data_IF_575124759361
#
_entry.id   IF_575124759361
#
_cell.length_a   1.000
_cell.length_b   1.000
_cell.length_c   1.000
_cell.angle_alpha   90.00
_cell.angle_beta   90.00
_cell.angle_gamma   90.00
#
_symmetry.space_group_name_H-M   'P 1'
#
loop_
_entity.id
_entity.type
_entity.pdbx_description
1 polymer ?
#
# COMPACT_ATOMS: atom_id res chain seq x y z
N UNK A 1 9.28 15.40 -7.53
CA UNK A 1 8.20 14.66 -7.40
C UNK A 1 8.49 13.38 -7.53
N UNK A 2 9.78 12.92 -8.06
CA UNK A 2 9.52 11.46 -8.75
C UNK A 2 10.60 10.51 -7.93
N UNK A 3 11.12 10.69 -6.90
CA UNK A 3 12.43 9.78 -6.48
C UNK A 3 11.97 8.66 -5.90
N UNK A 4 10.74 8.16 -5.77
CA UNK A 4 10.12 7.07 -4.73
C UNK A 4 9.36 6.44 -5.79
N UNK A 5 9.16 7.26 -6.74
CA UNK A 5 7.92 5.87 -8.21
C UNK A 5 8.67 4.91 -8.59
N UNK A 6 10.17 4.68 -8.61
CA UNK A 6 11.14 3.29 -9.01
C UNK A 6 11.07 2.70 -7.96
N UNK A 7 11.35 3.48 -6.72
CA UNK A 7 11.22 2.05 -5.13
C UNK A 7 9.70 1.59 -4.98
N UNK A 8 8.70 2.80 -4.74
CA UNK A 8 7.40 1.69 -4.88
C UNK A 8 7.23 0.86 -6.02
N UNK A 9 7.51 0.62 -7.10
CA UNK A 9 7.15 -0.34 -8.29
C UNK A 9 8.18 -1.52 -7.61
N UNK A 10 9.49 -1.60 -6.94
CA UNK A 10 10.00 -2.35 -7.18
C UNK A 10 9.63 -2.85 -5.83
N UNK A 11 9.10 -2.03 -4.56
CA UNK A 11 8.24 -2.78 -3.43
C UNK A 11 6.90 -3.35 -3.34
N UNK A 12 6.37 -3.48 -5.08
CA UNK A 12 5.32 -3.85 -5.60
C UNK A 12 5.59 -5.10 -5.80
N UNK A 13 6.90 -5.31 -6.83
CA UNK A 13 7.10 -6.62 -6.96
C UNK A 13 7.73 -7.75 -5.95
N UNK A 14 8.75 -7.04 -4.76
CA UNK A 14 9.07 -7.81 -3.67
C UNK A 14 8.46 -7.22 -2.65
N UNK A 15 6.89 -7.73 -2.84
CA UNK A 15 6.25 -7.99 -1.75
C UNK A 15 6.20 -9.15 -0.76
N UNK A 16 6.09 -9.06 0.52
CA UNK A 16 5.93 -10.06 1.51
C UNK A 16 4.30 -10.94 1.08
N UNK A 17 4.39 -11.90 1.60
CA UNK A 17 2.86 -13.18 1.72
C UNK A 17 2.13 -12.33 1.87
N UNK A 18 2.20 -11.71 3.40
CA UNK A 18 1.11 -11.21 4.38
C UNK A 18 0.90 -10.40 3.65
N UNK A 19 1.31 -8.61 3.04
CA UNK A 19 1.00 -8.34 1.79
C UNK A 19 0.19 -8.70 1.03
N UNK A 20 0.79 -9.43 0.32
CA UNK A 20 -0.12 -9.94 -1.14
C UNK A 20 -1.49 -10.21 -0.50
N UNK A 21 -1.38 -11.03 0.58
CA UNK A 21 -2.54 -11.95 0.91
C UNK A 21 -3.82 -10.68 1.26
N UNK A 22 -3.61 -9.25 2.03
CA UNK A 22 -3.62 -7.92 2.23
C UNK A 22 -4.42 -7.59 1.29
N UNK A 23 -3.93 -7.16 0.00
CA UNK A 23 -3.43 -6.84 -1.33
C UNK A 23 -5.37 -7.73 -1.65
N UNK A 24 -5.00 -8.86 -1.82
CA UNK A 24 -6.20 -9.15 -2.18
C UNK A 24 -7.42 -9.26 -1.73
N UNK A 25 -7.37 -8.80 -0.37
CA UNK A 25 -8.95 -8.50 0.45
C UNK A 25 -9.31 -6.82 0.24
N UNK A 26 -7.74 -6.33 0.24
CA UNK A 26 -8.35 -4.89 0.10
C UNK A 26 -8.62 -3.81 -1.32
N UNK A 27 -8.19 -4.77 -2.57
CA UNK A 27 -8.31 -4.78 -3.82
C UNK A 27 -9.95 -4.15 -4.28
N UNK A 28 -10.24 -3.09 -5.21
CA UNK A 28 -11.10 -3.10 -6.16
C UNK A 28 -12.27 -2.33 -5.05
N UNK A 29 -11.63 -2.12 -3.80
CA UNK A 29 -12.56 -1.67 -2.83
C UNK A 29 -13.90 -2.98 -2.47
N UNK A 30 -13.18 -3.64 -1.66
CA UNK A 30 -14.14 -4.67 -1.25
C UNK A 30 -14.16 -4.15 0.44
N UNK A 31 -13.45 -3.91 0.71
CA UNK A 31 -13.20 -3.26 2.12
C UNK A 31 -14.46 -1.73 2.19
N UNK A 32 -15.31 -1.94 2.70
CA UNK A 32 -16.38 -0.53 2.99
C UNK A 32 -16.44 0.50 1.64
N UNK A 33 -16.45 -0.17 0.58
CA UNK A 33 -16.29 0.21 -0.22
C UNK A 33 -14.97 1.49 -0.34
N UNK A 34 -14.40 1.76 0.25
CA UNK A 34 -13.08 2.68 0.66
C UNK A 34 -11.65 2.60 -1.02
N UNK A 35 -10.86 2.99 -1.23
CA UNK A 35 -10.20 2.64 -2.16
C UNK A 35 -8.69 2.69 -1.19
N UNK A 36 -8.07 1.39 -1.26
CA UNK A 36 -6.38 1.14 -1.14
C UNK A 36 -5.54 1.80 -1.90
N UNK A 37 -4.69 2.00 -2.01
CA UNK A 37 -3.42 2.26 -2.78
C UNK A 37 -2.20 1.46 -1.93
N UNK A 38 -1.42 0.91 -2.78
CA UNK A 38 -0.19 -0.15 -1.96
C UNK A 38 1.35 0.77 -2.20
N UNK A 39 1.98 0.71 -1.72
CA UNK A 39 3.10 1.30 -1.91
C UNK A 39 3.19 2.24 -2.19
N UNK A 40 2.46 3.20 -1.54
CA UNK A 40 2.16 4.82 -1.92
C UNK A 40 3.24 5.92 -0.89
N UNK A 41 3.84 6.64 -1.93
CA UNK A 41 4.83 7.76 -1.14
C UNK A 41 4.26 8.67 -0.48
N UNK A 42 3.94 8.89 0.74
CA UNK A 42 4.20 10.04 1.46
C UNK A 42 5.26 10.45 1.45
N UNK A 43 5.22 11.75 1.73
CA UNK A 43 6.54 12.64 1.94
C UNK A 43 7.54 12.25 1.79
N UNK A 44 8.48 11.31 2.69
CA UNK A 44 9.71 10.97 3.22
C UNK A 44 9.25 9.78 3.21
N UNK A 45 8.57 8.94 2.85
CA UNK A 45 7.85 7.46 3.15
C UNK A 45 7.78 7.21 2.64
N UNK A 46 7.37 5.35 2.05
CA UNK A 46 6.55 4.74 1.48
C UNK A 46 5.76 3.63 2.11
N UNK A 47 4.40 4.07 2.05
CA UNK A 47 3.32 3.23 3.35
C UNK A 47 3.23 1.94 2.69
N UNK A 48 2.70 0.91 3.06
CA UNK A 48 2.32 -0.44 2.98
C UNK A 48 0.63 -0.61 1.86
N UNK A 49 0.38 0.08 2.06
CA UNK A 49 -1.59 0.50 2.35
C UNK A 49 -1.92 1.81 2.80
N UNK A 50 -2.67 2.80 2.09
CA UNK A 50 -3.22 3.80 2.30
C UNK A 50 -4.68 3.73 1.57
N UNK A 51 -5.44 4.33 2.57
CA UNK A 51 -6.79 4.88 1.82
C UNK A 51 -7.16 6.36 2.29
N UNK A 52 -6.73 7.21 0.81
CA UNK A 52 -6.68 8.67 1.25
C UNK A 52 -8.34 9.42 1.87
N UNK A 53 -9.15 8.59 1.05
CA UNK A 53 -11.04 8.61 1.55
C UNK A 53 -10.75 8.66 2.83
N UNK A 54 -10.47 7.84 3.82
CA UNK A 54 -10.72 7.01 5.11
C UNK A 54 -9.63 8.06 5.93
N UNK A 55 -8.47 8.86 5.41
CA UNK A 55 -7.17 8.54 6.17
C UNK A 55 -6.53 7.91 6.97
N UNK A 56 -6.69 6.54 6.27
CA UNK A 56 -6.15 5.46 6.87
C UNK A 56 -4.66 4.65 6.62
N UNK A 57 -3.62 4.55 7.08
CA UNK A 57 -2.37 3.87 7.06
C UNK A 57 -2.36 2.47 7.55
N UNK A 58 -2.28 1.72 7.03
CA UNK A 58 -1.91 0.13 7.26
C UNK A 58 -0.51 -0.29 6.56
N UNK A 59 0.15 -0.27 7.60
CA UNK A 59 1.10 -1.17 7.47
C UNK A 59 1.32 -2.64 8.08
N UNK A 60 2.48 -3.35 7.08
CA UNK A 60 2.35 -4.81 7.62
C UNK A 60 3.71 -5.27 8.21
N UNK A 61 4.00 -5.32 9.78
CA UNK A 61 4.75 -5.41 10.44
C UNK A 61 5.18 -7.23 9.53
N UNK A 62 6.09 -7.11 8.58
CA UNK A 62 5.87 -8.56 8.04
C UNK A 62 7.96 -9.04 8.50
N UNK A 63 7.80 -9.30 9.96
CA UNK A 63 8.45 -10.51 10.75
C UNK A 63 8.91 -11.62 9.61
#
# INVERSE_FOLDING_TARGET
MNRFKARSRALRVNETAAEADLCCELRNRQLARWKFRRQHPIDRFIVDFVSLDAKLIVEVDGG
#
